data_IF_942127681065
#
_entry.id   IF_942127681065
#
_cell.length_a   1.000
_cell.length_b   1.000
_cell.length_c   1.000
_cell.angle_alpha   90.00
_cell.angle_beta   90.00
_cell.angle_gamma   90.00
#
_symmetry.space_group_name_H-M   'P 1'
#
loop_
_entity.id
_entity.type
_entity.pdbx_description
1 polymer ?
#
# COMPACT_ATOMS: atom_id res chain seq x y z
N UNK A 1 -53.23 -12.02 -6.11
CA UNK A 1 -52.11 -11.30 -6.72
C UNK A 1 -51.57 -10.34 -5.98
N UNK A 2 -50.95 -11.01 -5.08
CA UNK A 2 -50.05 -9.53 -4.08
C UNK A 2 -49.15 -9.42 -4.69
N UNK A 3 -48.74 -7.73 -4.89
CA UNK A 3 -47.63 -7.50 -5.45
C UNK A 3 -46.54 -7.27 -3.97
N UNK A 4 -45.43 -8.25 -4.37
CA UNK A 4 -44.75 -8.06 -3.30
C UNK A 4 -43.68 -7.15 -3.54
N UNK A 5 -43.94 -5.96 -3.09
CA UNK A 5 -42.62 -4.84 -3.24
C UNK A 5 -41.21 -5.16 -3.16
N UNK A 6 -40.61 -4.78 -3.73
CA UNK A 6 -39.08 -5.01 -3.27
C UNK A 6 -38.78 -4.29 -2.13
N UNK A 7 -38.37 -5.25 -1.41
CA UNK A 7 -37.77 -4.54 0.20
C UNK A 7 -36.71 -3.53 -0.40
N UNK A 8 -36.13 -2.56 -0.62
CA UNK A 8 -35.27 -1.81 -0.81
C UNK A 8 -34.46 -1.67 0.92
N UNK A 9 -33.60 -3.00 0.41
CA UNK A 9 -32.17 -2.88 1.66
C UNK A 9 -31.73 -1.81 1.49
N UNK A 10 -31.51 -0.58 2.38
CA UNK A 10 -30.72 0.59 2.68
C UNK A 10 -29.28 0.32 2.26
N UNK A 11 -29.05 0.80 1.38
CA UNK A 11 -27.55 0.61 0.64
C UNK A 11 -26.73 0.73 1.70
N UNK A 12 -25.39 -0.80 1.40
CA UNK A 12 -24.58 -0.66 2.52
C UNK A 12 -23.70 0.63 2.91
N UNK A 13 -23.72 0.84 3.97
CA UNK A 13 -23.13 2.37 5.00
C UNK A 13 -21.35 1.79 5.23
N UNK A 14 -20.58 2.77 5.29
CA UNK A 14 -19.48 2.26 6.29
C UNK A 14 -19.64 2.25 7.44
N UNK A 15 -20.56 2.34 8.21
CA UNK A 15 -20.92 2.23 9.67
C UNK A 15 -21.57 0.77 9.54
N UNK A 16 -22.06 -0.06 8.54
CA UNK A 16 -22.19 -1.37 8.14
C UNK A 16 -20.99 -2.38 8.14
N UNK A 17 -19.63 -1.66 7.48
CA UNK A 17 -18.78 -2.43 7.58
C UNK A 17 -18.21 -2.47 9.26
N UNK A 18 -18.43 -1.63 9.64
CA UNK A 18 -17.95 -1.53 11.31
C UNK A 18 -18.90 -2.15 12.29
N UNK A 19 -19.88 -2.49 11.75
CA UNK A 19 -20.94 -3.06 12.83
C UNK A 19 -20.91 -4.67 12.33
N UNK A 20 -20.17 -5.04 11.19
CA UNK A 20 -19.50 -6.09 11.25
C UNK A 20 -19.55 -7.02 12.00
N UNK A 21 -19.43 -8.54 13.36
CA UNK A 21 -19.13 -8.89 14.07
C UNK A 21 -17.66 -8.74 14.16
N UNK A 22 -16.64 -8.46 15.21
CA UNK A 22 -15.18 -8.26 15.25
C UNK A 22 -14.80 -7.24 14.10
N UNK A 23 -14.86 -6.87 13.49
CA UNK A 23 -14.34 -5.90 12.47
C UNK A 23 -14.06 -4.71 13.16
N UNK A 24 -14.21 -4.08 14.12
CA UNK A 24 -13.73 -2.87 14.85
C UNK A 24 -12.46 -2.96 15.62
N UNK A 25 -12.64 -4.60 16.23
CA UNK A 25 -11.47 -4.77 17.12
C UNK A 25 -10.37 -5.59 15.72
N UNK A 26 -10.60 -6.19 14.91
CA UNK A 26 -9.51 -7.07 14.31
C UNK A 26 -8.83 -5.18 13.36
N UNK A 27 -9.98 -4.51 12.67
CA UNK A 27 -9.10 -3.54 12.35
C UNK A 27 -8.41 -2.37 13.13
N UNK A 28 -8.84 -2.24 14.28
CA UNK A 28 -8.05 -1.48 15.22
C UNK A 28 -7.03 -1.86 15.20
N UNK A 29 -6.89 -3.44 15.78
CA UNK A 29 -5.21 -3.97 15.93
C UNK A 29 -4.56 -3.62 14.70
N UNK A 30 -4.61 -4.21 13.87
CA UNK A 30 -4.08 -3.98 12.63
C UNK A 30 -3.66 -2.74 12.06
N UNK A 31 -4.58 -1.53 12.37
CA UNK A 31 -4.36 -0.20 12.56
C UNK A 31 -2.82 0.33 13.42
N UNK A 32 -3.29 0.07 14.84
CA UNK A 32 -2.35 -0.47 15.80
C UNK A 32 -0.86 -0.78 15.51
N UNK A 33 -0.95 -1.98 14.62
CA UNK A 33 0.37 -2.52 14.71
C UNK A 33 0.73 -1.75 13.06
N UNK A 34 -0.11 -1.49 12.20
CA UNK A 34 0.29 -0.69 10.94
C UNK A 34 1.24 1.11 11.25
N UNK A 35 0.47 1.18 12.71
CA UNK A 35 1.10 2.94 12.91
C UNK A 35 2.77 2.53 13.23
N UNK A 36 3.25 1.52 13.17
CA UNK A 36 4.20 1.27 13.44
C UNK A 36 5.19 1.65 12.08
N UNK A 37 4.46 1.47 10.49
CA UNK A 37 5.31 1.55 9.69
C UNK A 37 5.10 3.18 9.04
N UNK A 38 4.59 3.82 9.99
CA UNK A 38 4.53 5.27 9.36
C UNK A 38 5.47 5.82 10.48
N UNK A 39 6.45 5.48 11.99
CA UNK A 39 6.91 5.99 12.89
C UNK A 39 8.82 5.40 12.54
N UNK A 40 8.63 4.59 12.30
CA UNK A 40 9.98 3.53 12.23
C UNK A 40 10.79 4.56 10.99
N UNK A 41 10.81 4.75 10.21
CA UNK A 41 11.33 5.29 9.03
C UNK A 41 12.13 6.57 9.36
N UNK A 42 11.17 7.81 9.76
CA UNK A 42 11.65 9.01 10.12
C UNK A 42 12.38 8.38 11.53
N UNK A 43 12.31 8.09 12.68
CA UNK A 43 12.43 7.60 13.78
C UNK A 43 13.94 7.01 13.22
N UNK A 44 14.00 6.27 12.83
CA UNK A 44 15.43 5.97 12.35
C UNK A 44 16.54 6.46 11.41
N UNK A 45 16.21 7.49 10.78
CA UNK A 45 16.86 8.31 9.80
C UNK A 45 17.09 8.84 11.11
N UNK A 46 16.88 9.93 11.91
CA UNK A 46 16.53 11.05 13.09
C UNK A 46 17.49 10.21 13.85
N UNK A 47 17.50 8.90 14.27
CA UNK A 47 18.39 7.97 15.31
C UNK A 47 20.05 7.84 14.99
N UNK A 48 19.91 7.47 13.54
CA UNK A 48 21.13 7.23 12.78
C UNK A 48 22.07 8.65 12.79
N UNK A 49 21.69 9.58 11.94
CA UNK A 49 21.48 11.32 11.81
C UNK A 49 22.63 11.71 13.39
N UNK A 50 21.46 11.58 14.29
CA UNK A 50 21.76 11.89 15.42
C UNK A 50 22.99 11.26 16.28
N UNK A 51 23.22 9.94 16.21
CA UNK A 51 24.91 9.43 16.51
C UNK A 51 25.70 9.44 15.80
N UNK A 52 25.11 9.65 14.25
CA UNK A 52 26.53 9.39 13.50
C UNK A 52 26.87 10.82 13.62
N UNK A 53 26.37 11.50 13.58
CA UNK A 53 26.47 13.04 12.78
C UNK A 53 26.49 13.37 11.04
N UNK A 54 25.93 12.28 10.68
CA UNK A 54 25.88 11.90 9.31
C UNK A 54 24.68 11.66 8.50
N UNK A 55 24.11 12.01 7.22
CA UNK A 55 23.38 12.14 6.19
C UNK A 55 23.47 11.28 5.83
N UNK A 56 24.91 10.94 5.48
CA UNK A 56 24.66 9.87 4.20
C UNK A 56 24.94 8.52 5.00
N UNK A 57 25.03 8.23 6.19
CA UNK A 57 25.08 7.27 6.68
C UNK A 57 23.49 6.90 7.35
N UNK A 58 22.74 7.66 7.50
CA UNK A 58 21.49 8.12 7.81
C UNK A 58 20.05 7.47 6.44
N UNK A 59 20.99 8.30 5.34
CA UNK A 59 20.43 7.22 4.00
C UNK A 59 21.00 5.84 3.69
N UNK A 60 22.17 5.94 4.29
CA UNK A 60 22.29 4.38 3.63
C UNK A 60 21.44 2.86 4.31
N UNK A 61 21.31 3.35 5.86
CA UNK A 61 20.69 2.60 6.76
C UNK A 61 19.61 2.52 6.28
N UNK A 62 18.81 3.85 6.42
CA UNK A 62 17.33 4.13 5.66
C UNK A 62 17.19 2.87 4.17
N UNK A 63 18.14 2.89 3.63
CA UNK A 63 18.03 2.84 2.17
C UNK A 63 18.11 1.09 2.18
N UNK A 64 18.88 0.33 3.17
CA UNK A 64 18.85 -0.93 3.22
C UNK A 64 17.86 -1.38 3.77
N UNK A 65 17.23 -0.85 5.08
CA UNK A 65 15.46 -0.60 5.58
C UNK A 65 14.67 -1.28 4.57
N UNK A 66 14.81 -0.02 3.89
CA UNK A 66 13.76 0.05 2.96
C UNK A 66 13.29 -0.98 1.93
N UNK A 67 14.82 -1.22 1.54
CA UNK A 67 15.33 -2.17 0.21
C UNK A 67 14.72 -3.67 0.49
N UNK A 68 15.17 -4.03 1.49
CA UNK A 68 14.76 -5.86 2.51
C UNK A 68 13.36 -6.03 2.71
N UNK A 69 12.88 -4.11 3.21
CA UNK A 69 11.47 -4.61 3.69
C UNK A 69 10.45 -4.73 2.33
N UNK A 70 11.01 -4.20 0.56
CA UNK A 70 10.44 -4.15 -0.06
C UNK A 70 10.14 -5.75 -0.35
N UNK A 71 11.82 -6.32 -1.04
CA UNK A 71 12.16 -7.40 -1.31
C UNK A 71 11.62 -8.75 -0.72
N UNK A 72 11.19 -8.78 0.79
CA UNK A 72 10.76 -9.91 0.92
C UNK A 72 9.52 -9.77 1.64
N UNK A 73 8.72 -8.66 1.40
CA UNK A 73 7.64 -8.15 1.75
C UNK A 73 6.18 -9.48 1.22
N UNK A 74 6.73 -10.44 -0.59
CA UNK A 74 5.84 -11.47 -0.02
C UNK A 74 6.15 -12.40 -0.16
N UNK A 75 7.31 -12.97 0.38
CA UNK A 75 7.91 -13.91 1.29
C UNK A 75 7.28 -14.04 2.52
N UNK A 76 7.60 -12.81 3.40
CA UNK A 76 6.46 -12.94 4.75
C UNK A 76 5.37 -12.91 4.50
N UNK A 77 4.80 -12.88 2.97
CA UNK A 77 2.87 -12.85 3.38
C UNK A 77 2.74 -14.11 2.75
N UNK A 78 3.88 -15.04 2.23
CA UNK A 78 3.38 -16.35 1.99
C UNK A 78 3.77 -17.28 2.72
N UNK A 79 4.58 -16.79 4.24
CA UNK A 79 4.98 -17.47 5.19
C UNK A 79 3.11 -17.72 5.87
N UNK A 80 2.94 -16.33 5.63
CA UNK A 80 1.36 -16.13 6.33
C UNK A 80 0.35 -17.12 5.71
N UNK A 81 0.39 -17.12 4.82
CA UNK A 81 -0.67 -17.85 3.58
C UNK A 81 0.03 -19.20 4.16
N UNK A 82 0.85 -20.17 4.28
CA UNK A 82 1.13 -21.34 4.50
C UNK A 82 0.87 -21.35 5.81
N UNK A 83 1.42 -20.69 7.28
CA UNK A 83 1.63 -21.70 8.12
C UNK A 83 0.25 -20.91 9.21
N UNK A 84 -1.08 -19.87 8.42
CA UNK A 84 -2.03 -18.96 9.01
C UNK A 84 -1.32 -17.81 9.92
N UNK A 85 -1.99 -16.66 10.43
CA UNK A 85 -1.95 -15.50 10.34
C UNK A 85 -0.95 -15.61 11.90
N UNK A 86 -1.90 -16.49 12.85
CA UNK A 86 -1.00 -16.66 14.57
C UNK A 86 0.15 -16.95 14.24
N UNK A 87 0.65 -18.60 13.45
CA UNK A 87 2.08 -18.79 13.77
C UNK A 87 3.02 -18.32 12.91
N UNK A 88 2.30 -17.44 11.89
CA UNK A 88 3.84 -16.18 10.87
C UNK A 88 3.53 -15.29 12.05
N UNK A 89 2.52 -14.08 12.17
CA UNK A 89 2.47 -13.15 12.49
C UNK A 89 2.88 -12.82 14.01
N UNK A 90 3.02 -13.72 14.69
CA UNK A 90 3.67 -13.20 16.37
C UNK A 90 5.35 -13.42 15.87
N UNK A 91 5.91 -14.38 15.39
CA UNK A 91 7.55 -14.19 15.47
C UNK A 91 7.97 -13.21 14.47
N UNK A 92 7.86 -12.77 12.89
CA UNK A 92 7.81 -11.66 12.70
C UNK A 92 7.98 -10.73 13.27
N UNK A 93 6.75 -10.50 14.27
CA UNK A 93 6.52 -8.99 15.06
C UNK A 93 7.50 -9.12 16.37
N UNK A 94 7.54 -10.22 16.86
CA UNK A 94 8.75 -10.31 18.13
C UNK A 94 9.81 -10.09 17.67
N UNK A 95 10.54 -10.36 16.41
CA UNK A 95 11.58 -10.06 15.75
C UNK A 95 12.15 -9.16 15.24
N UNK A 96 10.97 -8.06 14.44
CA UNK A 96 10.87 -6.96 14.48
C UNK A 96 10.98 -6.17 15.48
N UNK A 97 9.90 -6.37 16.73
CA UNK A 97 10.30 -5.15 17.51
C UNK A 97 12.17 -5.36 18.57
N UNK A 98 12.17 -6.70 18.41
CA UNK A 98 13.52 -7.07 19.32
C UNK A 98 14.51 -6.12 18.21
N UNK A 99 14.71 -6.53 16.79
CA UNK A 99 15.31 -5.87 16.09
C UNK A 99 15.59 -3.96 16.07
N UNK A 100 14.04 -3.79 15.99
CA UNK A 100 13.58 -2.23 16.07
C UNK A 100 14.34 -1.38 17.54
N UNK A 101 14.15 -2.22 18.72
CA UNK A 101 14.86 -1.83 20.13
C UNK A 101 16.46 -1.76 19.90
N UNK A 102 16.91 -3.45 19.64
CA UNK A 102 18.27 -2.95 18.85
C UNK A 102 18.80 -1.70 18.02
N UNK A 103 18.08 -1.29 17.66
CA UNK A 103 18.87 -0.27 16.69
C UNK A 103 18.44 1.12 17.24
N UNK A 104 17.47 1.33 17.99
CA UNK A 104 17.53 1.99 19.29
C UNK A 104 18.35 1.81 20.41
N UNK A 105 18.88 1.19 20.61
CA UNK A 105 19.85 0.88 21.24
C UNK A 105 21.23 1.54 21.09
N UNK A 106 21.50 0.50 19.36
CA UNK A 106 22.87 1.00 18.69
C UNK A 106 22.94 2.41 18.62
N UNK A 107 21.74 2.92 17.86
CA UNK A 107 21.78 4.38 18.01
C UNK A 107 21.89 5.70 18.46
N UNK A 108 21.53 5.11 20.25
CA UNK A 108 21.98 5.87 21.16
C UNK A 108 23.22 5.86 21.97
N UNK A 109 24.22 4.67 21.43
CA UNK A 109 25.28 4.61 21.66
C UNK A 109 26.19 5.13 20.77
N UNK A 110 27.22 6.27 21.60
CA UNK A 110 28.29 6.68 20.40
C UNK A 110 29.50 5.48 20.42
N UNK A 111 29.92 6.03 18.64
CA UNK A 111 30.93 5.39 18.46
C UNK A 111 30.19 3.49 17.76
N UNK A 112 28.84 3.83 18.08
CA UNK A 112 28.11 2.36 16.77
C UNK A 112 29.12 2.29 15.42
N UNK A 113 29.67 1.25 14.68
CA UNK A 113 30.28 0.93 13.84
C UNK A 113 28.95 1.18 12.46
N UNK A 114 29.24 1.81 11.67
CA UNK A 114 28.14 2.26 10.56
C UNK A 114 27.63 0.91 10.03
N UNK A 115 28.52 0.17 9.61
CA UNK A 115 28.21 -1.92 9.19
C UNK A 115 27.64 -2.74 10.56
N UNK A 116 27.49 -2.16 11.54
CA UNK A 116 26.76 -2.86 12.66
C UNK A 116 24.63 -2.14 12.33
N UNK A 117 24.84 -1.01 11.98
CA UNK A 117 23.91 -0.23 11.54
C UNK A 117 22.76 -0.69 10.99
N UNK A 118 23.92 -1.06 9.38
CA UNK A 118 23.71 -1.44 7.94
C UNK A 118 22.63 -2.45 8.60
N UNK A 119 23.48 -3.76 8.98
CA UNK A 119 23.17 -5.02 9.24
C UNK A 119 21.92 -5.35 10.07
N UNK A 120 21.58 -4.28 11.46
CA UNK A 120 20.69 -4.14 11.91
C UNK A 120 19.85 -3.77 11.33
N UNK A 121 19.73 -2.77 10.53
CA UNK A 121 18.92 -2.06 9.53
C UNK A 121 18.17 -3.48 8.16
N UNK A 122 19.06 -3.62 7.71
CA UNK A 122 19.25 -4.97 6.95
C UNK A 122 17.60 -6.16 7.89
N UNK A 123 18.65 -6.65 8.69
CA UNK A 123 17.53 -7.64 9.45
C UNK A 123 15.98 -6.80 9.80
N UNK A 124 16.13 -5.98 10.64
CA UNK A 124 14.92 -4.96 10.71
C UNK A 124 13.89 -4.97 9.69
N UNK A 125 14.17 -4.44 8.33
CA UNK A 125 13.50 -4.06 7.12
C UNK A 125 13.11 -5.80 7.00
N UNK A 126 13.80 -6.68 7.24
CA UNK A 126 14.08 -8.36 6.27
C UNK A 126 12.36 -8.90 7.27
N UNK A 127 11.60 -8.33 9.04
CA UNK A 127 11.22 -8.94 9.30
C UNK A 127 9.54 -8.29 9.70
N UNK A 128 9.07 -7.19 9.01
CA UNK A 128 7.83 -6.32 9.41
C UNK A 128 7.10 -6.95 9.58
N UNK A 129 5.84 -7.93 9.81
CA UNK A 129 4.84 -8.63 10.04
C UNK A 129 3.51 -7.68 8.58
N UNK A 130 3.43 -8.44 7.53
CA UNK A 130 2.94 -7.71 6.39
C UNK A 130 1.01 -7.48 6.79
N UNK A 131 0.93 -6.62 7.86
CA UNK A 131 -0.21 -6.45 8.43
C UNK A 131 -1.58 -5.82 7.41
N UNK A 132 -0.85 -4.93 6.30
CA UNK A 132 -1.97 -4.68 5.65
C UNK A 132 -2.49 -5.90 4.47
N UNK A 133 -1.87 -6.39 3.67
CA UNK A 133 -2.09 -7.51 3.25
C UNK A 133 -2.87 -8.43 3.89
N UNK A 134 -2.80 -8.98 5.23
CA UNK A 134 -3.13 -9.87 6.28
C UNK A 134 -4.80 -9.25 6.61
N UNK A 135 -4.97 -7.83 6.88
CA UNK A 135 -5.50 -7.11 7.13
C UNK A 135 -7.33 -7.56 5.89
N UNK A 136 -6.47 -7.03 4.33
CA UNK A 136 -7.25 -7.19 3.45
C UNK A 136 -7.63 -8.43 3.14
N UNK A 137 -6.99 -9.55 3.33
CA UNK A 137 -7.46 -10.75 3.91
C UNK A 137 -8.35 -11.53 4.32
N UNK A 138 -8.32 -10.96 5.81
CA UNK A 138 -9.34 -10.84 6.65
C UNK A 138 -10.91 -10.28 6.53
N UNK A 139 -10.63 -9.39 5.59
CA UNK A 139 -11.89 -8.32 5.30
C UNK A 139 -12.16 -9.37 3.81
N UNK A 140 -12.07 -9.58 3.30
CA UNK A 140 -12.67 -11.09 2.03
C UNK A 140 -13.02 -11.87 3.17
N UNK A 141 -12.58 -12.41 4.03
CA UNK A 141 -13.16 -13.64 4.38
C UNK A 141 -14.45 -13.11 5.36
N UNK A 142 -14.42 -12.11 5.87
CA UNK A 142 -15.32 -11.58 6.78
C UNK A 142 -16.79 -11.04 5.86
N UNK A 143 -16.39 -10.55 5.20
CA UNK A 143 -17.46 -9.98 4.02
C UNK A 143 -17.85 -10.48 2.51
N UNK A 144 -19.30 -11.37 2.42
CA UNK A 144 -19.59 -12.05 1.44
C UNK A 144 -20.23 -10.74 0.30
N UNK A 145 -20.44 -9.70 0.36
CA UNK A 145 -21.15 -9.09 -0.15
C UNK A 145 -19.76 -8.08 -0.65
N UNK A 146 -19.78 -7.87 -1.93
CA UNK A 146 -19.02 -7.17 -2.77
C UNK A 146 -18.70 -5.57 -2.28
N UNK A 147 -20.30 -5.33 -2.60
CA UNK A 147 -20.02 -3.68 -1.79
C UNK A 147 -19.46 -3.47 -0.42
N UNK A 148 -20.22 -3.79 0.91
CA UNK A 148 -19.40 -4.26 1.79
C UNK A 148 -17.79 -4.11 1.92
N UNK A 149 -17.53 -5.13 0.80
CA UNK A 149 -15.96 -5.31 0.44
C UNK A 149 -15.30 -4.44 0.33
N UNK A 150 -15.81 -3.86 -1.28
CA UNK A 150 -15.31 -2.47 -1.80
C UNK A 150 -14.98 -1.13 -0.48
N UNK A 151 -15.95 -1.12 0.70
CA UNK A 151 -16.02 -0.47 1.15
C UNK A 151 -15.14 -0.23 2.54
N UNK A 152 -14.40 -1.99 2.90
CA UNK A 152 -13.76 -2.41 4.14
C UNK A 152 -12.27 -1.72 3.46
N UNK A 153 -12.07 -2.13 1.91
CA UNK A 153 -10.62 -1.73 1.06
C UNK A 153 -10.45 -0.48 0.82
N UNK A 154 -11.69 0.11 0.51
CA UNK A 154 -11.70 1.89 0.42
C UNK A 154 -11.19 2.48 2.00
N UNK A 155 -12.11 1.89 3.14
CA UNK A 155 -11.79 2.43 4.32
C UNK A 155 -10.34 1.96 4.79
N UNK A 156 -9.92 0.63 4.46
CA UNK A 156 -8.47 0.20 4.67
C UNK A 156 -7.38 1.17 4.51
N UNK A 157 -7.75 1.44 3.15
CA UNK A 157 -6.70 2.47 2.27
C UNK A 157 -6.67 3.90 2.59
N UNK A 158 -7.85 4.44 3.09
CA UNK A 158 -7.45 5.91 3.41
C UNK A 158 -7.19 5.77 4.61
N UNK A 159 -7.29 4.66 5.61
CA UNK A 159 -6.96 4.80 6.84
C UNK A 159 -5.40 4.64 6.56
N UNK A 160 -4.83 3.72 5.67
CA UNK A 160 -3.58 3.67 5.50
C UNK A 160 -2.55 5.10 5.31
N UNK A 161 -3.04 5.95 4.55
CA UNK A 161 -2.77 6.96 4.17
C UNK A 161 -2.75 7.83 5.36
N UNK A 162 -3.62 8.06 6.14
CA UNK A 162 -3.62 8.47 7.80
C UNK A 162 -2.90 8.05 8.68
N UNK A 163 -2.22 6.78 8.85
CA UNK A 163 -1.31 6.19 9.50
C UNK A 163 0.42 7.07 8.69
N UNK A 164 0.88 7.05 7.61
CA UNK A 164 1.47 7.90 7.00
C UNK A 164 1.83 9.30 6.99
N UNK A 165 0.49 9.99 7.70
CA UNK A 165 0.59 11.54 8.26
C UNK A 165 0.56 11.13 9.53
N UNK A 166 -0.10 10.42 10.36
CA UNK A 166 0.10 10.17 12.14
C UNK A 166 1.55 10.14 12.51
N UNK A 167 2.07 8.93 11.75
CA UNK A 167 3.47 8.67 12.09
C UNK A 167 4.69 9.76 12.51
N UNK A 168 4.95 10.19 11.15
CA UNK A 168 5.65 11.76 11.43
C UNK A 168 5.35 12.75 12.45
N UNK A 169 4.19 13.08 12.74
CA UNK A 169 3.67 13.39 13.30
C UNK A 169 3.87 13.08 15.16
N UNK A 170 3.61 12.13 15.19
CA UNK A 170 3.99 11.28 16.50
C UNK A 170 5.63 11.16 16.57
N UNK A 171 6.61 11.39 15.39
CA UNK A 171 7.72 10.88 15.92
C UNK A 171 8.27 12.53 15.76
N UNK A 172 7.62 13.84 15.65
CA UNK A 172 7.84 15.06 15.87
C UNK A 172 7.58 15.05 17.14
N UNK A 173 6.85 14.88 18.26
CA UNK A 173 6.76 14.61 19.34
C UNK A 173 7.40 14.01 20.13
N UNK A 174 7.71 12.67 19.98
CA UNK A 174 8.72 12.19 20.58
C UNK A 174 10.43 12.78 20.52
N UNK A 175 10.93 13.19 19.31
CA UNK A 175 11.86 13.90 19.43
C UNK A 175 12.00 15.06 20.27
N UNK A 176 10.90 16.20 20.42
CA UNK A 176 10.43 16.85 21.16
C UNK A 176 10.69 16.43 22.91
N UNK A 177 10.09 15.66 23.26
CA UNK A 177 10.11 15.25 24.26
C UNK A 177 10.54 14.19 25.10
N UNK A 178 11.57 13.23 24.35
CA UNK A 178 12.13 12.40 24.49
C UNK A 178 13.47 12.40 23.93
N UNK A 179 13.38 11.43 22.43
CA UNK A 179 14.83 11.33 21.96
C UNK A 179 14.25 10.62 20.52
N UNK A 180 15.15 10.80 19.42
CA UNK A 180 14.77 9.92 18.25
C UNK A 180 14.74 8.55 18.30
N UNK A 181 15.56 7.61 19.30
CA UNK A 181 15.26 6.55 19.41
C UNK A 181 14.27 6.07 20.23
N UNK A 182 13.95 6.88 20.86
CA UNK A 182 12.42 6.54 21.66
C UNK A 182 11.14 5.88 20.28
N UNK A 183 11.72 6.91 19.73
CA UNK A 183 10.44 6.71 18.11
C UNK A 183 10.51 5.27 18.08
N UNK A 184 12.24 4.63 17.54
CA UNK A 184 12.07 3.13 17.21
C UNK A 184 11.52 2.47 18.02
N UNK A 185 11.80 2.48 19.77
CA UNK A 185 11.22 2.40 20.72
C UNK A 185 10.22 1.60 20.92
N UNK A 186 9.09 3.22 20.28
CA UNK A 186 7.94 2.97 20.39
C UNK A 186 6.87 2.75 19.12
N UNK A 187 7.68 2.16 17.88
CA UNK A 187 7.62 1.36 16.86
C UNK A 187 7.48 0.32 17.11
N UNK A 188 8.41 -0.30 17.99
CA UNK A 188 8.33 -1.55 18.43
C UNK A 188 7.52 -2.25 19.10
N UNK A 189 6.87 -1.58 19.90
CA UNK A 189 5.82 -1.27 21.20
C UNK A 189 4.53 -1.83 20.53
N UNK A 190 4.43 -0.89 19.68
CA UNK A 190 3.22 -0.80 18.22
C UNK A 190 3.30 -2.04 17.58
N UNK A 191 4.18 -2.57 16.92
CA UNK A 191 3.87 -3.74 16.01
C UNK A 191 3.72 -5.04 17.10
N UNK A 192 4.32 -4.85 17.84
CA UNK A 192 4.14 -6.00 19.02
C UNK A 192 2.67 -6.31 19.28
N UNK A 193 2.11 -5.33 20.14
CA UNK A 193 1.02 -5.05 20.67
C UNK A 193 -0.34 -4.96 19.78
N UNK A 194 0.06 -4.41 18.59
CA UNK A 194 -1.43 -4.37 16.93
C UNK A 194 -1.20 -5.59 16.83
N UNK A 195 0.17 -6.35 16.55
CA UNK A 195 0.43 -7.65 16.30
C UNK A 195 -0.78 -9.19 16.97
N UNK A 196 -0.40 -8.70 18.90
CA UNK A 196 -0.75 -9.90 19.13
C UNK A 196 -2.62 -9.15 19.58
N UNK A 197 -2.83 -7.85 19.31
CA UNK A 197 -4.46 -7.96 18.92
C UNK A 197 -4.72 -8.24 18.41
N UNK A 198 -4.78 -8.27 17.16
CA UNK A 198 -5.08 -8.80 15.66
C UNK A 198 -4.73 -10.33 16.06
N UNK A 199 -3.67 -10.99 16.40
CA UNK A 199 -3.82 -12.69 16.22
C UNK A 199 -4.60 -13.06 17.17
N UNK A 200 -4.97 -12.49 18.53
CA UNK A 200 -6.02 -12.47 19.72
C UNK A 200 -7.34 -12.07 19.44
N UNK A 201 -7.89 -11.84 17.78
CA UNK A 201 -8.74 -11.55 17.47
C UNK A 201 -9.87 -12.41 17.36
N UNK A 202 -11.44 -12.99 17.59
CA UNK A 202 -12.14 -13.98 17.26
C UNK A 202 -12.01 -14.48 15.80
N UNK A 203 -12.20 -13.21 14.73
CA UNK A 203 -11.71 -13.66 13.04
C UNK A 203 -10.56 -15.04 13.03
N UNK A 204 -9.27 -14.42 13.85
CA UNK A 204 -8.36 -15.18 13.43
C UNK A 204 -8.36 -16.12 14.07
N UNK A 205 -8.77 -16.40 15.48
CA UNK A 205 -9.20 -17.42 16.67
C UNK A 205 -9.63 -18.88 16.03
N UNK A 206 -11.12 -18.26 15.50
CA UNK A 206 -12.23 -19.23 15.03
C UNK A 206 -11.81 -20.03 13.61
N UNK A 207 -10.53 -19.50 12.99
CA UNK A 207 -10.79 -20.51 11.69
C UNK A 207 -11.14 -19.47 10.63
N UNK A 208 -11.98 -18.59 10.25
CA UNK A 208 -12.25 -18.04 9.47
C UNK A 208 -11.22 -17.99 8.05
N UNK A 209 -10.08 -18.73 8.24
CA UNK A 209 -8.98 -18.55 7.16
C UNK A 209 -8.69 -20.16 6.77
N UNK A 210 -9.18 -20.91 7.62
CA UNK A 210 -9.05 -22.15 8.19
C UNK A 210 -10.45 -23.05 7.30
N UNK A 211 -10.84 -23.46 6.10
CA UNK A 211 -11.22 -24.37 5.23
C UNK A 211 -11.60 -25.52 5.39
N UNK A 212 -12.76 -26.24 5.45
CA UNK A 212 -12.74 -27.54 6.33
C UNK A 212 -12.29 -27.47 4.97
N UNK A 213 -11.76 -29.31 4.72
CA UNK A 213 -11.07 -29.82 3.50
C UNK A 213 -12.00 -30.53 2.43
N UNK A 214 -13.21 -30.60 2.78
CA UNK A 214 -14.59 -31.55 2.54
C UNK A 214 -15.40 -30.81 1.83
N UNK A 215 -15.53 -29.46 2.14
CA UNK A 215 -16.35 -28.51 1.13
C UNK A 215 -16.36 -28.52 -0.66
N UNK A 216 -17.05 -28.67 -0.97
CA UNK A 216 -16.58 -28.81 -2.96
C UNK A 216 -17.02 -27.32 -2.79
N UNK A 217 -16.06 -26.38 -3.16
CA UNK A 217 -15.78 -25.03 -3.84
C UNK A 217 -17.32 -24.66 -4.45
N UNK A 218 -17.97 -23.93 -4.87
CA UNK A 218 -19.27 -23.42 -5.38
C UNK A 218 -18.16 -23.24 -6.69
N UNK A 219 -18.33 -23.12 -7.62
CA UNK A 219 -17.41 -22.82 -8.68
C UNK A 219 -17.49 -21.17 -9.01
N UNK A 220 -17.07 -20.58 -8.57
CA UNK A 220 -16.86 -19.07 -8.82
C UNK A 220 -16.22 -18.94 -9.79
N UNK A 221 -17.12 -18.83 -11.07
CA UNK A 221 -16.76 -18.54 -12.34
C UNK A 221 -15.90 -18.11 -13.36
N UNK A 222 -15.02 -19.05 -13.47
CA UNK A 222 -13.76 -19.20 -14.29
C UNK A 222 -14.39 -18.45 -15.87
N UNK A 223 -14.66 -16.96 -15.50
CA UNK A 223 -14.80 -16.10 -16.01
C UNK A 223 -13.70 -15.11 -16.81
N UNK A 224 -11.97 -15.69 -16.94
CA UNK A 224 -11.36 -15.09 -17.24
C UNK A 224 -10.14 -16.17 -17.28
N UNK A 225 -8.97 -16.40 -18.37
CA UNK A 225 -8.20 -17.20 -18.48
C UNK A 225 -7.32 -17.53 -17.18
N UNK A 226 -6.60 -18.58 -16.90
CA UNK A 226 -5.84 -18.71 -15.64
C UNK A 226 -4.72 -17.40 -15.39
N UNK A 227 -4.91 -16.62 -14.45
CA UNK A 227 -3.68 -15.24 -14.00
C UNK A 227 -3.78 -14.29 -14.41
N UNK A 228 -4.40 -13.81 -15.55
CA UNK A 228 -4.34 -12.58 -16.23
C UNK A 228 -4.26 -10.86 -14.96
N UNK A 229 -5.89 -11.43 -14.11
CA UNK A 229 -5.76 -10.54 -13.32
C UNK A 229 -4.70 -9.49 -12.11
N UNK A 230 -3.80 -10.80 -11.86
CA UNK A 230 -2.96 -10.51 -10.57
C UNK A 230 -1.84 -9.59 -11.50
N UNK A 231 -1.22 -10.32 -12.65
CA UNK A 231 -0.39 -9.56 -13.47
C UNK A 231 -0.82 -8.01 -13.91
N UNK A 232 -1.55 -7.75 -13.89
CA UNK A 232 -2.59 -6.56 -13.92
C UNK A 232 -2.09 -5.58 -13.05
N UNK A 233 -3.17 -6.11 -11.99
CA UNK A 233 -3.16 -5.35 -10.71
C UNK A 233 -2.14 -5.13 -10.34
N UNK A 234 -0.90 -5.91 -10.40
CA UNK A 234 0.47 -5.48 -9.87
C UNK A 234 1.41 -4.43 -10.84
N UNK A 235 0.98 -4.94 -12.23
CA UNK A 235 1.56 -3.31 -13.09
C UNK A 235 0.84 -1.85 -12.92
N UNK A 236 -0.33 -2.04 -12.99
CA UNK A 236 -0.66 -0.81 -12.61
C UNK A 236 -0.17 -0.04 -11.30
N UNK A 237 -0.70 -0.89 -10.30
CA UNK A 237 -0.03 -0.73 -8.80
C UNK A 237 1.03 0.32 -8.96
N UNK A 238 2.09 -0.86 -9.87
CA UNK A 238 4.10 0.18 -10.28
C UNK A 238 3.67 1.18 -11.13
N UNK A 239 2.88 1.39 -11.90
CA UNK A 239 2.77 2.54 -12.85
C UNK A 239 2.17 3.61 -12.14
N UNK A 240 1.48 3.37 -10.99
CA UNK A 240 0.69 4.62 -10.04
C UNK A 240 2.02 4.86 -9.21
N UNK A 241 2.44 4.13 -8.22
CA UNK A 241 2.97 4.49 -7.49
C UNK A 241 4.68 5.19 -8.11
N UNK A 242 5.28 4.65 -9.74
CA UNK A 242 6.12 5.87 -10.16
C UNK A 242 5.50 7.38 -10.39
N UNK A 243 4.76 7.10 -10.58
CA UNK A 243 3.74 8.44 -11.11
C UNK A 243 3.71 9.14 -9.63
N UNK A 244 3.01 8.32 -8.20
CA UNK A 244 2.82 9.21 -7.56
C UNK A 244 4.54 9.36 -6.93
N UNK A 245 5.71 9.04 -6.83
CA UNK A 245 7.04 8.99 -6.28
C UNK A 245 7.52 10.27 -6.95
N UNK A 246 7.56 10.15 -8.40
CA UNK A 246 8.08 11.45 -9.12
C UNK A 246 7.45 12.88 -8.64
N UNK A 247 6.06 12.43 -8.71
CA UNK A 247 5.42 13.88 -8.60
C UNK A 247 6.13 14.38 -7.21
N UNK A 248 6.39 13.70 -6.22
CA UNK A 248 6.33 13.88 -4.84
C UNK A 248 7.66 14.80 -4.96
N UNK A 249 8.56 14.47 -5.75
CA UNK A 249 9.91 15.29 -5.93
C UNK A 249 9.57 16.36 -7.00
N UNK A 250 8.49 16.43 -7.54
CA UNK A 250 8.73 17.52 -8.60
C UNK A 250 7.91 18.77 -7.84
N UNK A 251 7.06 18.36 -6.85
CA UNK A 251 6.66 19.27 -6.50
C UNK A 251 7.45 19.84 -5.17
N UNK A 252 8.75 19.66 -5.25
CA UNK A 252 9.27 19.79 -4.50
C UNK A 252 10.27 21.14 -5.57
N UNK A 253 10.91 20.60 -6.64
CA UNK A 253 11.68 21.04 -7.34
C UNK A 253 10.99 22.28 -8.15
N UNK A 254 9.64 22.15 -8.17
CA UNK A 254 8.70 23.02 -8.42
C UNK A 254 8.47 24.39 -7.70
N UNK A 255 8.18 24.32 -6.48
CA UNK A 255 8.17 24.92 -5.07
C UNK A 255 9.29 25.78 -5.43
N UNK A 256 10.66 24.92 -5.42
CA UNK A 256 12.28 25.85 -4.82
C UNK A 256 12.26 26.76 -6.47
N UNK A 257 12.08 26.10 -7.80
CA UNK A 257 12.27 27.16 -8.60
C UNK A 257 11.24 28.27 -8.71
N UNK A 258 9.83 28.18 -8.26
CA UNK A 258 9.31 29.45 -7.84
C UNK A 258 9.65 30.57 -6.67
N UNK A 259 10.86 29.93 -5.82
CA UNK A 259 10.95 30.54 -4.54
C UNK A 259 9.97 30.57 -3.60
N UNK A 260 9.06 29.61 -3.49
CA UNK A 260 7.76 29.24 -2.80
C UNK A 260 7.62 28.15 -2.07
N UNK A 261 8.94 27.80 -1.07
CA UNK A 261 9.32 25.93 -0.46
C UNK A 261 7.92 25.64 0.34
N UNK A 262 6.94 26.70 0.82
CA UNK A 262 6.10 27.05 1.83
C UNK A 262 5.02 25.91 1.26
N UNK A 263 4.42 25.93 -0.41
CA UNK A 263 3.86 25.17 -0.94
C UNK A 263 3.88 23.69 -0.75
N UNK A 264 4.84 23.40 -0.75
CA UNK A 264 5.14 21.78 -0.56
C UNK A 264 4.19 20.72 0.57
N UNK A 265 4.16 21.21 1.96
CA UNK A 265 3.09 21.00 3.05
C UNK A 265 1.75 21.07 2.47
N UNK A 266 1.64 21.62 1.88
CA UNK A 266 -0.06 22.17 1.58
C UNK A 266 -0.23 21.34 0.55
N UNK A 267 0.72 20.98 -0.77
CA UNK A 267 0.46 20.30 -1.98
C UNK A 267 0.21 18.58 -1.27
N UNK A 268 0.83 18.18 -0.22
CA UNK A 268 1.19 17.29 0.37
C UNK A 268 0.10 16.51 0.96
N UNK A 269 -0.98 17.44 1.99
CA UNK A 269 -2.00 17.63 2.49
C UNK A 269 -3.07 17.55 1.87
N UNK A 270 -2.93 18.45 0.66
CA UNK A 270 -4.01 18.46 -0.44
C UNK A 270 -3.93 16.90 -1.30
N UNK A 271 -2.97 16.30 -1.95
CA UNK A 271 -2.86 15.12 -2.29
C UNK A 271 -3.09 13.95 -1.46
N UNK A 272 -3.14 13.97 0.38
CA UNK A 272 -3.91 12.83 1.03
C UNK A 272 -5.24 13.34 1.35
N UNK A 273 -5.67 14.29 1.16
CA UNK A 273 -6.89 15.02 1.50
C UNK A 273 -8.21 14.42 0.24
N UNK A 274 -7.64 14.37 -1.29
CA UNK A 274 -7.88 14.19 -2.30
C UNK A 274 -7.81 12.97 -2.34
N UNK A 275 -7.00 12.09 -1.75
CA UNK A 275 -7.10 10.33 -1.72
C UNK A 275 -8.06 9.80 -0.73
N UNK A 276 -8.14 10.46 0.52
CA UNK A 276 -8.99 10.51 1.77
C UNK A 276 -10.36 10.13 0.91
N UNK A 277 -10.69 11.45 0.17
CA UNK A 277 -12.04 11.70 -0.14
C UNK A 277 -12.65 10.96 -1.41
N UNK A 278 -11.56 10.74 -2.42
CA UNK A 278 -11.19 10.10 -3.46
C UNK A 278 -11.67 8.36 -3.34
N UNK A 279 -11.30 7.93 -2.18
CA UNK A 279 -11.12 6.96 -1.37
C UNK A 279 -12.72 6.25 -1.07
N UNK A 280 -13.50 7.37 0.10
CA UNK A 280 -14.46 7.48 0.39
C UNK A 280 -15.51 7.07 -0.55
N UNK A 281 -15.63 8.13 -1.23
CA UNK A 281 -16.44 8.13 -2.47
C UNK A 281 -16.78 7.11 -3.11
N UNK A 282 -15.60 6.46 -4.09
CA UNK A 282 -15.18 5.38 -4.46
C UNK A 282 -15.94 4.37 -4.04
N UNK A 283 -15.58 3.97 -2.74
CA UNK A 283 -16.24 2.73 -2.01
C UNK A 283 -17.55 2.99 -1.85
N UNK A 284 -18.45 4.39 -1.81
CA UNK A 284 -19.87 4.47 -1.41
C UNK A 284 -20.62 4.05 -2.65
N UNK A 285 -20.20 4.11 -4.19
CA UNK A 285 -20.53 3.99 -5.38
C UNK A 285 -20.69 2.28 -5.88
N UNK A 286 -21.92 1.94 -5.69
CA UNK A 286 -22.26 0.61 -6.31
C UNK A 286 -22.05 0.75 -8.12
N UNK A 287 -20.62 0.61 -8.22
CA UNK A 287 -19.99 0.34 -9.37
C UNK A 287 -20.66 -0.77 -10.42
N UNK A 288 -21.11 -0.95 -11.49
CA UNK A 288 -21.18 -1.85 -12.47
C UNK A 288 -20.26 -2.32 -13.51
N UNK A 289 -19.01 -1.64 -13.71
CA UNK A 289 -18.21 -1.57 -14.23
C UNK A 289 -17.26 -2.48 -13.94
N UNK A 290 -16.58 -3.54 -14.26
CA UNK A 290 -15.56 -4.36 -13.86
C UNK A 290 -14.57 -3.90 -13.27
N UNK A 291 -13.42 -4.64 -12.58
CA UNK A 291 -12.81 -3.84 -11.68
C UNK A 291 -11.57 -3.47 -12.65
N UNK A 292 -10.93 -4.14 -13.58
CA UNK A 292 -9.91 -3.99 -14.17
C UNK A 292 -10.07 -2.90 -14.88
N UNK A 293 -10.85 -2.47 -15.81
CA UNK A 293 -12.00 -1.28 -15.82
C UNK A 293 -11.58 -0.17 -15.76
N UNK A 294 -11.97 -0.02 -14.11
CA UNK A 294 -12.18 0.82 -13.35
C UNK A 294 -10.47 1.66 -12.78
N UNK A 295 -9.58 0.07 -12.59
CA UNK A 295 -8.30 0.53 -12.37
C UNK A 295 -7.36 0.86 -13.09
N UNK A 296 -7.79 0.79 -14.36
CA UNK A 296 -6.87 1.48 -15.88
C UNK A 296 -8.09 2.89 -15.97
N UNK A 297 -9.15 3.07 -15.42
CA UNK A 297 -9.28 4.29 -15.34
C UNK A 297 -8.95 5.24 -15.08
N UNK A 298 -9.07 4.74 -13.48
CA UNK A 298 -8.61 5.76 -12.42
C UNK A 298 -6.68 5.62 -12.89
N UNK A 299 -6.22 4.92 -13.26
CA UNK A 299 -4.86 5.30 -13.14
C UNK A 299 -4.70 6.08 -14.76
N UNK A 300 -5.47 6.38 -15.35
CA UNK A 300 -5.24 7.07 -16.89
C UNK A 300 -5.61 8.44 -16.19
N UNK A 301 -6.96 8.31 -15.61
CA UNK A 301 -7.67 9.76 -14.74
C UNK A 301 -5.90 10.28 -14.20
N UNK A 302 -5.44 9.71 -12.91
CA UNK A 302 -4.34 10.02 -12.08
C UNK A 302 -3.29 10.58 -13.12
N UNK A 303 -2.67 10.07 -14.04
CA UNK A 303 -1.72 10.07 -15.03
C UNK A 303 -1.82 11.61 -16.03
N UNK A 304 -3.25 11.69 -16.37
CA UNK A 304 -3.75 12.94 -17.00
C UNK A 304 -3.57 13.87 -16.44
N UNK A 305 -4.10 13.78 -14.79
CA UNK A 305 -4.87 15.21 -13.86
C UNK A 305 -2.62 15.52 -13.90
N UNK A 306 -1.92 14.93 -13.38
CA UNK A 306 -0.16 14.83 -13.07
C UNK A 306 0.32 15.23 -13.89
N UNK A 307 -0.18 14.78 -15.47
CA UNK A 307 0.50 15.75 -16.97
C UNK A 307 0.12 17.23 -16.74
N UNK A 308 -0.97 17.47 -16.68
CA UNK A 308 -1.16 18.75 -17.15
C UNK A 308 -1.47 19.69 -15.91
N UNK A 309 -1.03 19.00 -14.38
CA UNK A 309 -0.20 19.54 -13.13
C UNK A 309 1.05 20.51 -13.57
N UNK A 310 1.74 20.23 -14.34
CA UNK A 310 3.50 20.66 -14.69
C UNK A 310 3.03 22.11 -15.22
N UNK A 311 1.88 22.36 -16.20
CA UNK A 311 1.77 23.69 -17.00
C UNK A 311 1.11 24.76 -15.42
N UNK A 312 1.09 24.47 -14.21
CA UNK A 312 0.90 25.69 -13.33
C UNK A 312 1.41 26.73 -13.68
N UNK A 313 0.45 27.76 -13.51
CA UNK A 313 1.07 29.23 -13.23
C UNK A 313 2.02 29.68 -12.28
N UNK A 314 1.62 28.98 -11.15
CA UNK A 314 2.22 28.82 -10.00
C UNK A 314 1.78 27.59 -8.74
N UNK A 315 2.73 27.78 -7.93
CA UNK A 315 2.86 26.42 -6.80
C UNK A 315 1.60 26.59 -6.37
N UNK A 316 0.71 27.18 -6.08
CA UNK A 316 -1.04 26.95 -4.99
C UNK A 316 -1.46 26.58 -6.04
N UNK A 317 -1.49 26.69 -7.54
CA UNK A 317 -2.38 26.36 -8.73
C UNK A 317 -1.72 25.18 -8.85
N UNK A 318 -0.96 24.44 -8.41
CA UNK A 318 -0.09 23.28 -8.49
C UNK A 318 -0.54 22.66 -7.13
N UNK A 319 -0.93 22.65 -6.02
CA UNK A 319 -1.56 21.97 -5.62
C UNK A 319 -3.27 21.79 -5.88
N UNK A 320 -3.27 22.59 -6.27
CA UNK A 320 -5.10 22.02 -6.49
C UNK A 320 -4.95 21.35 -7.06
N UNK A 321 -4.24 20.96 -8.40
CA UNK A 321 -3.99 20.04 -9.30
C UNK A 321 -3.57 18.53 -8.73
N UNK A 322 -2.55 18.85 -7.78
CA UNK A 322 -1.83 17.35 -6.82
C UNK A 322 -3.50 16.80 -5.93
N UNK A 323 -4.11 17.80 -5.19
CA UNK A 323 -5.25 17.55 -4.96
C UNK A 323 -6.33 16.54 -5.33
N UNK A 324 -6.60 17.35 -6.94
CA UNK A 324 -7.51 16.60 -7.82
C UNK A 324 -6.89 15.28 -8.11
N UNK A 325 -5.39 15.12 -8.37
CA UNK A 325 -4.93 13.63 -8.71
C UNK A 325 -5.02 12.97 -7.42
N UNK A 326 -4.85 13.58 -6.02
CA UNK A 326 -5.27 12.44 -5.35
C UNK A 326 -6.57 12.11 -5.14
N UNK A 327 -7.62 12.54 -5.82
CA UNK A 327 -9.28 11.59 -5.67
C UNK A 327 -9.26 10.21 -6.75
N UNK A 328 -7.60 10.46 -7.35
CA UNK A 328 -7.59 8.83 -7.82
C UNK A 328 -6.51 7.82 -7.59
N UNK A 329 -5.93 7.97 -6.21
CA UNK A 329 -4.52 7.52 -5.78
C UNK A 329 -5.51 6.32 -5.05
N UNK A 330 -6.46 7.07 -3.88
CA UNK A 330 -7.03 5.26 -3.58
C UNK A 330 -8.40 4.78 -3.49
N UNK A 331 -8.62 4.79 -4.52
CA UNK A 331 -9.57 4.36 -5.33
C UNK A 331 -8.64 3.21 -6.47
N UNK A 332 -7.78 3.94 -7.09
CA UNK A 332 -6.79 2.76 -8.00
C UNK A 332 -6.17 1.88 -6.94
N UNK A 333 -5.71 2.08 -5.82
CA UNK A 333 -5.26 1.07 -4.88
C UNK A 333 -6.46 0.24 -4.43
N UNK A 334 -7.40 0.73 -4.29
CA UNK A 334 -8.64 -0.13 -3.55
C UNK A 334 -9.12 -1.43 -4.66
N UNK A 335 -9.10 -0.56 -6.09
CA UNK A 335 -9.19 -1.30 -6.96
C UNK A 335 -8.39 -2.40 -7.68
N UNK A 336 -7.24 -2.06 -7.46
CA UNK A 336 -5.98 -2.97 -7.38
C UNK A 336 -6.19 -4.19 -6.82
N UNK A 337 -6.37 -3.96 -5.09
CA UNK A 337 -6.18 -4.76 -4.14
C UNK A 337 -7.56 -5.78 -4.75
N UNK A 338 -8.70 -5.10 -4.26
CA UNK A 338 -10.05 -5.90 -5.46
C UNK A 338 -9.46 -7.20 -6.37
N UNK A 339 -8.81 -6.41 -7.47
CA UNK A 339 -8.98 -7.13 -8.65
C UNK A 339 -7.57 -8.47 -8.45
N UNK A 340 -6.41 -8.17 -7.44
CA UNK A 340 -5.89 -9.06 -7.10
C UNK A 340 -6.03 -10.02 -6.67
N UNK A 341 -7.66 -10.07 -5.28
CA UNK A 341 -8.21 -10.48 -4.79
C UNK A 341 -8.98 -11.65 -5.52
N UNK A 342 -9.88 -10.95 -6.57
CA UNK A 342 -10.48 -11.51 -6.93
C UNK A 342 -9.99 -12.55 -8.05
N UNK A 343 -8.79 -12.53 -8.07
CA UNK A 343 -7.71 -13.22 -9.47
C UNK A 343 -7.19 -14.76 -8.80
N UNK A 344 -6.90 -14.94 -7.18
CA UNK A 344 -6.51 -15.87 -6.92
C UNK A 344 -7.44 -16.62 -5.75
N UNK A 345 -7.13 -17.82 -5.23
CA UNK A 345 -7.65 -18.68 -4.44
C UNK A 345 -7.51 -17.71 -3.19
N UNK A 346 -8.46 -18.41 -1.68
CA UNK A 346 -8.38 -17.67 -0.40
C UNK A 346 -7.14 -17.72 -0.22
N UNK A 347 -6.78 -18.92 -0.44
CA UNK A 347 -4.82 -19.63 0.27
C UNK A 347 -3.88 -18.74 -0.25
N UNK A 348 -4.12 -17.76 -1.27
CA UNK A 348 -2.60 -17.00 -1.28
C UNK A 348 -3.32 -15.53 -1.66
N UNK A 349 -4.11 -14.88 -0.99
CA UNK A 349 -4.67 -13.20 -1.21
C UNK A 349 -3.72 -12.51 -0.06
N UNK A 350 -3.52 -13.08 0.91
CA UNK A 350 -2.29 -12.45 1.82
C UNK A 350 -1.13 -11.81 0.55
N UNK A 351 -0.46 -12.91 -0.30
CA UNK A 351 0.43 -12.73 -0.92
C UNK A 351 0.19 -11.88 -2.00
N UNK A 352 -1.33 -12.07 -2.67
CA UNK A 352 -1.33 -11.25 -3.54
C UNK A 352 -1.99 -9.60 -3.18
N UNK A 353 -1.81 -9.30 -2.08
CA UNK A 353 -1.89 -8.16 -1.23
C UNK A 353 -0.73 -7.39 -1.22
N UNK A 354 0.25 -8.40 -1.14
CA UNK A 354 1.74 -8.40 -1.17
C UNK A 354 2.28 -8.02 -1.76
N UNK A 355 1.98 -8.45 -3.25
CA UNK A 355 2.80 -8.10 -4.93
C UNK A 355 2.53 -6.33 -5.25
N UNK A 356 1.00 -6.87 -5.08
CA UNK A 356 0.35 -5.20 -5.09
C UNK A 356 0.90 -4.09 -4.13
N UNK A 357 1.25 -4.25 -2.84
CA UNK A 357 2.00 -3.40 -1.91
C UNK A 357 3.11 -3.08 -2.73
N UNK A 358 4.14 -4.15 -2.63
CA UNK A 358 5.64 -3.90 -3.28
C UNK A 358 5.68 -3.65 -4.64
N UNK A 359 4.71 -3.59 -5.42
CA UNK A 359 5.15 -2.78 -6.71
C UNK A 359 4.80 -1.61 -6.99
N UNK A 360 3.40 -1.20 -6.28
CA UNK A 360 3.60 0.24 -5.77
C UNK A 360 4.79 0.69 -5.11
N UNK A 361 5.42 0.17 -3.68
CA UNK A 361 6.27 1.24 -3.37
C UNK A 361 7.88 0.57 -3.91
N UNK A 362 7.77 -0.14 -5.08
CA UNK A 362 8.96 0.00 -5.53
C UNK A 362 8.92 0.88 -6.64
N UNK A 363 7.96 0.71 -7.79
CA UNK A 363 7.45 1.92 -8.32
C UNK A 363 8.05 3.52 -7.97
N UNK A 364 7.22 3.97 -6.55
CA UNK A 364 7.74 5.07 -5.73
C UNK A 364 8.70 5.39 -5.92
N UNK A 365 9.54 4.26 -4.98
CA UNK A 365 11.18 4.55 -4.98
C UNK A 365 11.61 4.90 -6.23
N UNK A 366 11.51 4.11 -6.93
CA UNK A 366 12.49 3.99 -8.85
C UNK A 366 11.97 5.06 -8.63
N UNK A 367 11.29 5.57 -9.42
CA UNK A 367 10.57 7.00 -10.12
C UNK A 367 11.01 8.14 -9.25
N UNK A 368 11.23 8.43 -7.71
CA UNK A 368 11.41 9.94 -6.80
C UNK A 368 13.15 9.43 -7.50
N UNK A 369 14.00 8.68 -7.35
CA UNK A 369 15.59 8.42 -7.74
C UNK A 369 15.45 9.15 -9.40
N UNK A 370 14.72 8.40 -10.30
CA UNK A 370 14.58 8.54 -11.45
C UNK A 370 14.30 9.79 -12.06
N UNK A 371 13.32 10.55 -10.94
CA UNK A 371 13.06 12.25 -10.93
C UNK A 371 14.24 12.65 -10.75
N UNK A 372 14.51 12.75 -9.86
CA UNK A 372 16.31 13.20 -9.09
C UNK A 372 16.76 13.07 -10.39
N UNK A 373 17.19 12.16 -11.03
CA UNK A 373 18.07 12.46 -12.07
C UNK A 373 17.45 13.28 -13.73
N UNK A 374 16.44 13.59 -13.68
CA UNK A 374 16.08 14.40 -14.74
C UNK A 374 15.51 15.92 -14.77
N UNK A 375 15.41 16.45 -13.15
CA UNK A 375 15.28 17.81 -12.43
C UNK A 375 16.61 18.71 -12.70
N UNK A 376 16.33 19.75 -13.38
CA UNK A 376 17.44 20.30 -14.04
C UNK A 376 18.41 19.96 -14.68
N UNK A 377 17.95 18.98 -15.78
CA UNK A 377 18.36 18.65 -17.16
C UNK A 377 17.20 18.91 -18.13
N UNK A 378 15.82 18.67 -18.02
CA UNK A 378 14.89 18.80 -18.35
C UNK A 378 13.94 19.77 -18.10
N UNK A 379 13.12 20.55 -18.50
CA UNK A 379 12.01 21.48 -18.62
C UNK A 379 10.77 20.79 -17.51
N UNK A 380 10.23 21.69 -16.00
CA UNK A 380 9.72 20.69 -15.59
C UNK A 380 8.31 20.61 -15.77
N UNK A 381 7.71 21.06 -16.73
CA UNK A 381 6.27 20.57 -17.64
C UNK A 381 6.45 19.50 -17.89
N UNK A 382 7.88 19.26 -18.88
CA UNK A 382 7.95 17.74 -19.26
C UNK A 382 8.58 16.84 -18.13
N UNK A 383 9.27 17.09 -17.29
CA UNK A 383 8.98 15.83 -16.38
C UNK A 383 7.93 15.44 -15.44
N UNK A 384 7.24 16.59 -15.50
CA UNK A 384 5.52 15.51 -15.39
C UNK A 384 4.88 15.17 -16.01
N UNK A 385 4.77 15.57 -17.14
CA UNK A 385 4.71 14.73 -18.28
C UNK A 385 5.22 13.06 -18.46
N UNK A 386 6.72 13.05 -18.27
CA UNK A 386 7.07 11.51 -18.12
C UNK A 386 7.11 10.83 -16.83
N UNK A 387 6.63 11.84 -15.52
CA UNK A 387 6.35 11.40 -14.51
C UNK A 387 4.68 10.60 -15.19
N UNK A 388 3.67 10.88 -15.33
CA UNK A 388 2.69 10.41 -15.72
C UNK A 388 2.24 9.14 -16.62
N UNK A 389 3.32 9.20 -17.48
CA UNK A 389 3.46 7.90 -18.56
C UNK A 389 3.45 6.50 -18.00
N UNK A 390 3.99 5.92 -16.55
CA UNK A 390 4.16 4.83 -15.88
C UNK A 390 2.68 4.36 -15.96
N UNK A 391 1.80 5.33 -14.97
CA UNK A 391 0.67 5.25 -15.23
C UNK A 391 -0.30 4.77 -16.21
N UNK A 392 -0.24 5.67 -17.49
CA UNK A 392 -0.81 5.64 -19.01
C UNK A 392 -0.93 4.35 -19.38
N UNK A 393 0.70 3.96 -19.53
CA UNK A 393 1.31 3.23 -20.58
C UNK A 393 0.60 1.86 -19.52
N UNK A 394 1.01 1.28 -18.45
CA UNK A 394 0.88 0.38 -17.46
C UNK A 394 -1.23 0.08 -17.57
N UNK A 395 -2.14 0.96 -17.79
CA UNK A 395 -3.88 1.23 -17.97
C UNK A 395 -3.78 0.88 -18.95
N UNK A 396 -3.04 1.39 -20.60
CA UNK A 396 -3.12 0.71 -21.56
C UNK A 396 -2.97 -0.11 -21.67
N UNK A 397 -1.82 -0.69 -21.50
CA UNK A 397 -1.26 -1.68 -21.74
C UNK A 397 -2.30 -3.06 -21.11
N UNK A 398 -2.87 -2.38 -20.33
CA UNK A 398 -3.88 -3.93 -19.00
C UNK A 398 -5.30 -3.65 -20.02
N UNK A 399 -5.64 -2.85 -20.72
CA UNK A 399 -6.75 -2.65 -21.59
C UNK A 399 -7.09 -3.38 -22.87
N UNK A 400 -5.77 -3.76 -23.35
CA UNK A 400 -5.74 -4.48 -24.57
C UNK A 400 -5.97 -6.18 -24.08
N UNK A 401 -6.80 -6.70 -25.02
CA UNK A 401 -6.54 -8.07 -24.62
C UNK A 401 -5.61 -8.66 -25.02
N UNK A 402 -5.09 -9.14 -23.93
CA UNK A 402 -3.81 -10.43 -24.52
C UNK A 402 -4.49 -11.27 -25.50
N UNK A 403 -3.75 -11.26 -26.85
CA UNK A 403 -4.40 -12.31 -27.81
C UNK A 403 -4.20 -13.26 -27.43
N UNK A 404 -5.27 -14.09 -27.44
CA UNK A 404 -5.05 -15.95 -26.93
C UNK A 404 -4.34 -16.50 -28.52
N UNK A 405 -2.96 -16.64 -27.90
CA UNK A 405 -2.52 -18.09 -28.25
C UNK A 405 -3.55 -19.03 -28.84
N UNK A 406 -3.58 -19.10 -30.17
CA UNK A 406 -4.01 -20.44 -30.46
C UNK A 406 -3.99 -21.86 -30.14
N UNK A 407 -4.69 -22.61 -29.26
CA UNK A 407 -4.64 -23.70 -28.95
C UNK A 407 -4.01 -24.46 -29.92
N UNK A 408 -2.53 -24.86 -29.75
CA UNK A 408 -1.34 -25.82 -30.86
C UNK A 408 -2.69 -27.18 -31.17
N UNK A 409 -3.27 -27.20 -32.18
CA UNK A 409 -3.62 -28.42 -32.39
C UNK A 409 -2.37 -29.19 -32.51
N UNK A 410 -2.65 -30.12 -31.25
CA UNK A 410 -1.17 -31.58 -31.11
C UNK A 410 -2.25 -32.85 -31.65
N UNK A 411 -1.80 -33.31 -33.29
CA UNK A 411 -2.19 -34.35 -33.42
C UNK A 411 -3.24 -35.24 -33.20
N UNK A 412 -4.11 -34.68 -33.60
CA UNK A 412 -5.06 -36.72 -34.70
C UNK A 412 -4.12 -36.72 -35.59
N UNK A 413 -3.55 -37.73 -35.38
CA UNK A 413 -2.57 -38.52 -36.00
C UNK A 413 -1.67 -39.70 -35.58
N UNK A 414 -2.91 -40.33 -34.90
CA UNK A 414 -1.68 -42.14 -34.88
C UNK A 414 -3.38 -43.05 -34.59
N UNK A 415 -4.02 -43.55 -35.53
CA UNK A 415 -4.91 -44.84 -35.34
C UNK A 415 -5.08 -44.49 -37.03
N UNK A 416 -4.26 -45.40 -37.32
CA UNK A 416 -3.86 -46.80 -38.63
C UNK A 416 -3.39 -48.09 -38.19
#
# INVERSE_FOLDING_TARGET
>A
MSVISPVHSPAPTYAAVLRTPHARRTFGAALLGRLSYGVAPLSLVLSVKDGTGSYAAAGTVMAVFGLTGVLLSPARAALVDRFGPRRALVPLAAGSAVLLVALAVATARPATPLVALVALAAAAGALPPPLGPVSRALWSGMLTDRNLLRRAYSLDTVAEELLFVTGPLLVGLLVRYASAPAGLAVSAGLVLTGTLALVTSPVVRGGAVQQDPGTPEPAAGRRGGPGAGLPRAVAVAAGVGMCLGAVELLVIAFADAHHRPGAVPWAAAALSAGSAVGGLAYGAVPWRVPTAVRLSALALGLGAVLAVAGLSPHPYALVGWVALGGLFVAPALTSAYLLADESVGEERRTRAGAWVNTAFNAGTTAATAGAGLLVGRLPLPLCFALAALPAVLTAVGTLVPARRRPASVVGAESLK
#
